data_IF_187553395299
#
_entry.id   IF_187553395299
#
_cell.length_a   1.000
_cell.length_b   1.000
_cell.length_c   1.000
_cell.angle_alpha   90.00
_cell.angle_beta   90.00
_cell.angle_gamma   90.00
#
_symmetry.space_group_name_H-M   'P 1'
#
loop_
_entity.id
_entity.type
_entity.pdbx_description
1 polymer ?
#
# COMPACT_ATOMS: atom_id res chain seq x y z
N UNK A 1 64.77 -1.32 -7.27
CA UNK A 1 64.26 -0.57 -6.33
C UNK A 1 63.54 0.46 -6.65
N UNK A 2 63.77 2.04 -7.49
CA UNK A 2 63.26 2.79 -8.19
C UNK A 2 62.00 2.28 -9.07
N UNK A 3 62.51 1.34 -9.52
CA UNK A 3 60.99 0.81 -10.91
C UNK A 3 60.41 0.21 -9.99
N UNK A 4 60.26 -0.44 -8.80
CA UNK A 4 59.71 -1.71 -8.38
C UNK A 4 58.41 -0.81 -7.40
N UNK A 5 59.05 0.07 -6.57
CA UNK A 5 58.60 1.38 -5.84
C UNK A 5 57.56 2.44 -6.68
N UNK A 6 57.64 2.37 -8.26
CA UNK A 6 56.31 3.14 -8.88
C UNK A 6 55.43 1.96 -8.58
N UNK A 7 55.66 0.78 -9.03
CA UNK A 7 54.39 0.02 -9.77
C UNK A 7 53.30 -0.55 -8.45
N UNK A 8 54.10 -0.80 -7.63
CA UNK A 8 53.59 -0.49 -5.87
C UNK A 8 52.64 0.42 -6.04
N UNK A 9 52.74 2.00 -6.15
CA UNK A 9 52.33 2.85 -5.56
C UNK A 9 50.87 3.16 -7.10
N UNK A 10 51.48 3.00 -8.41
CA UNK A 10 50.43 2.72 -9.25
C UNK A 10 49.49 1.79 -9.45
N UNK A 11 49.75 0.26 -8.54
CA UNK A 11 48.93 -0.83 -8.24
C UNK A 11 47.71 -0.04 -7.33
N UNK A 12 48.32 1.05 -6.39
CA UNK A 12 47.32 1.08 -4.80
C UNK A 12 46.58 2.12 -5.71
N UNK A 13 46.76 3.07 -6.39
CA UNK A 13 46.23 4.30 -7.10
C UNK A 13 45.12 3.70 -7.80
N UNK A 14 45.08 2.17 -8.75
CA UNK A 14 44.18 1.58 -9.40
C UNK A 14 43.29 1.14 -8.47
N UNK A 15 43.31 0.29 -7.23
CA UNK A 15 42.52 -0.51 -6.60
C UNK A 15 41.68 0.74 -5.92
N UNK A 16 42.07 1.82 -5.15
CA UNK A 16 41.44 2.62 -5.07
C UNK A 16 40.33 3.51 -6.02
N UNK A 17 40.85 3.54 -7.41
CA UNK A 17 39.64 4.18 -8.49
C UNK A 17 38.64 3.03 -8.59
N UNK A 18 39.18 1.80 -8.35
CA UNK A 18 37.67 0.87 -8.70
C UNK A 18 37.22 0.77 -7.11
N UNK A 19 37.76 0.39 -6.37
CA UNK A 19 36.74 0.72 -5.28
C UNK A 19 35.96 1.44 -4.84
N UNK A 20 36.31 2.77 -5.52
CA UNK A 20 36.03 4.10 -5.83
C UNK A 20 34.60 4.04 -6.54
N UNK A 21 34.52 3.68 -7.71
CA UNK A 21 33.88 3.45 -8.70
C UNK A 21 32.64 2.40 -8.33
N UNK A 22 33.32 1.30 -7.55
CA UNK A 22 31.87 0.25 -6.99
C UNK A 22 31.11 0.52 -5.81
N UNK A 23 31.95 1.67 -5.40
CA UNK A 23 31.02 2.48 -4.14
C UNK A 23 30.41 3.37 -4.56
N UNK A 24 30.62 4.02 -5.74
CA UNK A 24 29.22 4.76 -6.37
C UNK A 24 28.24 4.33 -7.04
N UNK A 25 28.83 3.40 -7.20
CA UNK A 25 27.74 1.75 -8.33
C UNK A 25 26.36 1.48 -7.12
N UNK A 26 27.50 1.20 -5.97
CA UNK A 26 26.37 0.42 -5.04
C UNK A 26 25.28 2.00 -4.35
N UNK A 27 25.94 3.24 -3.85
CA UNK A 27 25.06 4.47 -3.69
C UNK A 27 24.62 4.90 -4.97
N UNK A 28 24.44 4.86 -6.06
CA UNK A 28 23.49 4.66 -6.93
C UNK A 28 22.31 3.62 -7.03
N UNK A 29 22.75 2.24 -6.40
CA UNK A 29 21.85 1.31 -6.39
C UNK A 29 20.47 1.49 -5.34
N UNK A 30 21.27 1.61 -4.06
CA UNK A 30 20.69 2.05 -2.76
C UNK A 30 19.71 3.32 -3.14
N UNK A 31 20.00 4.64 -3.89
CA UNK A 31 19.33 5.34 -3.98
C UNK A 31 18.09 5.36 -4.93
N UNK A 32 18.48 4.51 -6.32
CA UNK A 32 17.43 4.36 -6.94
C UNK A 32 16.47 3.70 -6.52
N UNK A 33 16.52 2.43 -5.73
CA UNK A 33 15.89 1.68 -4.84
C UNK A 33 14.95 1.77 -4.00
N UNK A 34 15.51 3.63 -3.51
CA UNK A 34 14.96 4.02 -2.53
C UNK A 34 13.68 5.24 -3.04
N UNK A 35 13.95 5.79 -4.24
CA UNK A 35 13.25 6.51 -4.60
C UNK A 35 12.13 6.06 -5.63
N UNK A 36 12.31 5.00 -5.72
CA UNK A 36 11.40 3.63 -6.44
C UNK A 36 10.31 3.27 -5.20
N UNK A 37 11.01 2.76 -3.91
CA UNK A 37 10.03 2.28 -2.90
C UNK A 37 8.99 3.67 -2.82
N UNK A 38 9.64 4.64 -2.38
CA UNK A 38 9.33 5.48 -1.86
C UNK A 38 8.02 6.18 -3.02
N UNK A 39 8.05 6.25 -4.09
CA UNK A 39 7.27 6.51 -5.22
C UNK A 39 6.30 5.81 -5.28
N UNK A 40 6.21 4.10 -5.04
CA UNK A 40 5.07 3.50 -4.94
C UNK A 40 4.12 3.91 -3.69
N UNK A 41 4.45 4.30 -2.73
CA UNK A 41 3.72 4.66 -1.47
C UNK A 41 2.92 6.18 -2.19
N UNK A 42 3.80 7.14 -2.53
CA UNK A 42 2.78 8.13 -3.09
C UNK A 42 1.76 7.98 -4.32
N UNK A 43 2.32 7.08 -5.41
CA UNK A 43 1.51 6.61 -6.33
C UNK A 43 0.39 5.74 -5.80
N UNK A 44 0.45 5.10 -4.91
CA UNK A 44 -0.74 4.57 -4.23
C UNK A 44 -2.11 5.20 -3.49
N UNK A 45 -1.20 6.44 -2.90
CA UNK A 45 -2.32 7.25 -2.21
C UNK A 45 -3.02 8.20 -3.40
N UNK A 46 -2.05 8.87 -4.55
CA UNK A 46 -2.57 9.47 -5.53
C UNK A 46 -3.98 8.69 -6.33
N UNK A 47 -3.25 7.41 -6.68
CA UNK A 47 -4.42 6.50 -7.43
C UNK A 47 -5.76 6.44 -6.38
N UNK A 48 -5.26 6.09 -5.49
CA UNK A 48 -6.62 5.70 -4.27
C UNK A 48 -7.65 7.39 -4.37
N UNK A 49 -6.62 8.76 -4.41
CA UNK A 49 -7.31 9.64 -4.42
C UNK A 49 -8.11 9.89 -5.68
N UNK A 50 -7.50 9.98 -6.61
CA UNK A 50 -8.72 10.04 -8.31
C UNK A 50 -9.47 8.70 -8.08
N UNK A 51 -8.75 7.09 -7.38
CA UNK A 51 -10.15 6.78 -7.66
C UNK A 51 -11.20 6.61 -6.70
N UNK A 52 -10.58 7.67 -5.56
CA UNK A 52 -12.34 8.21 -4.70
C UNK A 52 -12.99 9.23 -5.44
N UNK A 53 -12.17 10.41 -5.88
CA UNK A 53 -12.86 11.27 -6.86
C UNK A 53 -13.70 11.00 -7.68
N UNK A 54 -13.13 9.72 -8.19
CA UNK A 54 -14.29 9.14 -9.57
C UNK A 54 -14.92 7.96 -9.04
N UNK A 55 -15.25 8.16 -8.10
CA UNK A 55 -16.49 7.29 -7.70
C UNK A 55 -17.24 7.71 -6.83
N UNK A 56 -17.09 9.39 -6.58
CA UNK A 56 -18.49 9.82 -6.08
C UNK A 56 -19.28 10.50 -7.29
N UNK A 57 -19.73 9.86 -8.10
CA UNK A 57 -20.30 10.70 -9.02
C UNK A 57 -22.12 10.10 -9.00
N UNK A 58 -22.73 10.66 -7.85
CA UNK A 58 -24.22 10.71 -7.31
C UNK A 58 -24.39 11.77 -5.77
N UNK A 59 -23.00 11.94 -4.88
CA UNK A 59 -23.91 12.41 -4.00
C UNK A 59 -22.35 13.21 -2.85
N UNK A 60 -22.11 14.64 -3.72
CA UNK A 60 -21.20 15.50 -2.98
C UNK A 60 -20.98 15.65 -1.41
N UNK A 61 -22.53 16.23 -1.08
CA UNK A 61 -22.60 16.69 0.56
C UNK A 61 -22.19 15.11 1.35
N UNK A 62 -22.28 14.26 0.84
CA UNK A 62 -22.03 12.89 2.16
C UNK A 62 -20.73 13.12 2.34
N UNK A 63 -20.22 13.24 1.40
CA UNK A 63 -18.13 13.00 1.11
C UNK A 63 -17.37 13.81 2.04
N UNK A 64 -18.63 14.83 2.82
CA UNK A 64 -18.00 15.72 3.94
C UNK A 64 -18.15 15.03 5.19
N UNK A 65 -19.37 14.47 5.39
CA UNK A 65 -19.30 13.54 6.50
C UNK A 65 -18.42 12.27 6.80
N UNK A 66 -17.14 12.72 6.75
CA UNK A 66 -15.97 11.49 6.65
C UNK A 66 -16.26 10.55 8.44
N UNK A 67 -17.35 9.44 8.21
CA UNK A 67 -17.38 8.31 8.94
C UNK A 67 -16.55 7.28 8.33
N UNK A 68 -15.24 6.57 9.12
CA UNK A 68 -14.59 5.40 8.77
C UNK A 68 -15.46 4.29 8.84
N UNK A 69 -14.52 3.41 7.70
CA UNK A 69 -15.70 1.58 7.54
C UNK A 69 -15.76 1.50 9.26
N UNK A 70 -14.66 1.45 9.73
CA UNK A 70 -15.11 1.24 11.48
C UNK A 70 -15.95 2.49 12.04
N UNK A 71 -16.40 3.38 12.45
CA UNK A 71 -17.21 4.11 12.80
C UNK A 71 -19.06 3.73 11.89
N UNK A 72 -18.94 3.88 10.83
CA UNK A 72 -20.41 3.15 10.10
C UNK A 72 -20.87 1.75 10.76
N UNK A 73 -19.88 0.57 10.81
CA UNK A 73 -20.09 -0.83 11.18
C UNK A 73 -20.36 -0.76 12.46
N UNK A 74 -19.72 -0.12 13.58
CA UNK A 74 -20.08 0.25 14.77
C UNK A 74 -20.85 1.10 15.14
N UNK A 75 -21.39 2.19 14.17
CA UNK A 75 -22.86 2.99 14.46
C UNK A 75 -24.43 1.87 14.16
N UNK A 76 -23.86 0.80 13.21
CA UNK A 76 -24.88 0.06 12.34
C UNK A 76 -24.92 -1.19 13.18
N UNK A 77 -24.37 -1.86 13.90
CA UNK A 77 -24.03 -2.97 14.82
C UNK A 77 -25.17 -3.26 15.95
N UNK A 78 -25.26 -2.01 16.56
CA UNK A 78 -26.10 -1.92 17.90
C UNK A 78 -27.89 -1.79 17.08
N UNK A 79 -28.12 -1.14 15.94
CA UNK A 79 -29.45 -1.22 15.28
C UNK A 79 -30.04 -2.36 15.10
N UNK A 80 -31.49 -2.66 14.99
CA UNK A 80 -32.18 -4.11 14.75
C UNK A 80 -31.99 -4.43 13.29
N UNK A 81 -31.78 -3.08 12.43
CA UNK A 81 -31.31 -4.10 11.44
C UNK A 81 -29.78 -4.64 10.88
N UNK A 82 -29.18 -4.64 12.18
CA UNK A 82 -27.80 -5.21 11.59
C UNK A 82 -27.81 -6.70 12.02
N UNK A 83 -28.97 -7.29 12.59
CA UNK A 83 -29.48 -8.49 13.40
C UNK A 83 -30.42 -9.31 11.99
N UNK A 84 -30.32 -8.66 10.89
CA UNK A 84 -30.95 -9.67 9.49
C UNK A 84 -30.19 -8.95 8.61
N UNK A 85 -29.30 -8.43 8.80
CA UNK A 85 -27.94 -8.17 7.75
C UNK A 85 -26.73 -8.28 8.09
N UNK A 86 -26.25 -9.00 7.18
CA UNK A 86 -24.32 -9.31 7.03
C UNK A 86 -24.17 -7.78 6.56
N UNK A 87 -23.07 -7.21 7.36
CA UNK A 87 -22.08 -6.27 6.43
C UNK A 87 -21.04 -7.09 6.03
N UNK A 88 -20.80 -6.96 4.31
CA UNK A 88 -19.30 -6.72 3.85
C UNK A 88 -19.37 -5.52 3.96
N UNK A 89 -17.36 -5.66 3.91
CA UNK A 89 -16.35 -4.62 4.14
C UNK A 89 -15.54 -4.49 2.90
N UNK A 90 -15.24 -3.58 1.66
CA UNK A 90 -14.56 -4.10 0.08
C UNK A 90 -13.42 -2.59 0.35
N UNK A 91 -12.90 -3.14 -0.59
CA UNK A 91 -11.95 -2.72 -1.34
C UNK A 91 -10.49 -2.65 -0.84
N UNK A 92 -9.35 -2.05 -2.13
CA UNK A 92 -8.04 -1.97 -1.84
C UNK A 92 -7.26 -1.41 -0.87
N UNK A 93 -8.01 -0.83 -0.34
CA UNK A 93 -7.86 0.02 0.94
C UNK A 93 -8.04 -0.48 2.64
N UNK A 94 -9.04 -1.53 2.45
CA UNK A 94 -9.42 -2.34 3.55
C UNK A 94 -8.47 -3.52 3.39
N UNK A 95 -7.84 -4.16 4.69
CA UNK A 95 -6.91 -5.47 4.95
C UNK A 95 -8.44 -6.23 5.95
N UNK A 96 -8.38 -7.62 5.48
CA UNK A 96 -9.01 -8.26 6.67
C UNK A 96 -8.91 -8.62 7.90
N UNK A 97 -7.96 -8.12 8.14
CA UNK A 97 -7.69 -7.92 10.15
C UNK A 97 -8.10 -6.06 10.42
N UNK A 98 -8.28 -5.48 9.20
CA UNK A 98 -9.31 -4.27 9.55
C UNK A 98 -10.80 -4.36 9.92
N UNK A 99 -11.02 -4.92 8.52
CA UNK A 99 -12.54 -5.27 8.65
C UNK A 99 -13.17 -6.33 9.68
N UNK A 100 -12.31 -7.10 10.65
CA UNK A 100 -12.48 -8.13 11.81
C UNK A 100 -12.96 -7.58 12.82
N UNK A 101 -11.55 -6.37 12.87
CA UNK A 101 -11.99 -5.05 13.83
C UNK A 101 -12.87 -4.23 14.08
N UNK A 102 -13.04 -3.83 12.74
CA UNK A 102 -14.53 -3.41 12.31
C UNK A 102 -15.87 -4.07 13.00
N UNK A 103 -15.60 -5.09 13.03
CA UNK A 103 -16.86 -6.38 13.33
C UNK A 103 -17.61 -6.17 12.03
N UNK A 104 -17.11 -6.19 11.05
CA UNK A 104 -17.86 -6.88 9.86
C UNK A 104 -18.09 -8.26 9.67
N UNK A 105 -18.82 -9.16 9.01
CA UNK A 105 -19.05 -10.36 8.94
C UNK A 105 -18.29 -10.79 7.75
N UNK A 106 -17.75 -10.20 6.40
CA UNK A 106 -16.91 -10.97 5.69
C UNK A 106 -16.28 -9.50 5.17
N UNK A 107 -14.82 -9.69 4.41
CA UNK A 107 -14.64 -8.74 3.58
C UNK A 107 -14.15 -9.30 1.74
N UNK A 108 -14.34 -8.19 0.76
CA UNK A 108 -13.65 -8.50 -0.25
C UNK A 108 -12.79 -7.31 -0.82
N UNK A 109 -11.43 -7.72 -1.44
CA UNK A 109 -10.78 -6.40 -1.66
C UNK A 109 -10.88 -5.98 -2.99
N UNK A 110 -11.92 -6.70 -4.12
CA UNK A 110 -12.25 -6.12 -5.21
C UNK A 110 -13.85 -6.13 -5.22
N UNK A 111 -14.51 -6.44 -6.64
CA UNK A 111 -16.25 -6.63 -6.61
C UNK A 111 -15.87 -7.93 -6.82
N UNK A 112 -15.50 -8.77 -7.69
CA UNK A 112 -15.48 -10.20 -7.83
C UNK A 112 -15.66 -11.07 -6.52
N UNK A 113 -14.38 -10.60 -5.77
CA UNK A 113 -14.50 -11.19 -4.53
C UNK A 113 -15.78 -10.70 -3.31
N UNK A 114 -16.44 -9.51 -4.04
CA UNK A 114 -17.04 -8.88 -3.20
C UNK A 114 -18.63 -10.02 -3.24
N UNK A 115 -19.06 -10.24 -4.39
CA UNK A 115 -19.97 -10.67 -5.29
C UNK A 115 -20.04 -12.06 -4.24
N UNK A 116 -18.66 -13.09 -4.65
CA UNK A 116 -18.39 -14.04 -3.83
C UNK A 116 -18.45 -14.34 -2.68
N UNK A 117 -18.05 -13.45 -2.05
CA UNK A 117 -18.56 -13.60 -0.57
C UNK A 117 -19.43 -12.95 0.06
N UNK A 118 -20.39 -11.92 -0.27
CA UNK A 118 -22.15 -12.10 -0.64
C UNK A 118 -22.62 -13.00 -0.82
N UNK A 119 -22.33 -13.98 -1.97
CA UNK A 119 -22.68 -15.23 -2.19
C UNK A 119 -22.85 -16.20 -1.17
N UNK A 120 -21.84 -16.39 -0.18
CA UNK A 120 -21.32 -16.64 1.23
C UNK A 120 -21.97 -16.89 2.35
N UNK A 121 -22.30 -15.55 2.47
CA UNK A 121 -23.05 -14.86 3.50
C UNK A 121 -24.98 -15.00 3.58
N UNK A 122 -25.19 -15.71 2.09
CA UNK A 122 -26.66 -15.41 1.79
C UNK A 122 -26.87 -17.12 2.20
N UNK A 123 -26.03 -18.20 1.81
CA UNK A 123 -25.98 -19.10 2.52
C UNK A 123 -25.77 -20.05 3.63
N UNK A 124 -25.57 -18.61 4.72
CA UNK A 124 -24.87 -19.46 5.88
C UNK A 124 -25.67 -19.50 7.16
#
# INVERSE_FOLDING_TARGET
MVMDLLDERGNVMIEFAICFLIFMLFVSGITMTSFWGIGNAYIREAAFEAARSYAVYEDAERAKEKRTYKEIVQAVRPTPASKQTKILVGGLAVTPRFSKSAGADAYGADADMAVTKALSLVHS
#
